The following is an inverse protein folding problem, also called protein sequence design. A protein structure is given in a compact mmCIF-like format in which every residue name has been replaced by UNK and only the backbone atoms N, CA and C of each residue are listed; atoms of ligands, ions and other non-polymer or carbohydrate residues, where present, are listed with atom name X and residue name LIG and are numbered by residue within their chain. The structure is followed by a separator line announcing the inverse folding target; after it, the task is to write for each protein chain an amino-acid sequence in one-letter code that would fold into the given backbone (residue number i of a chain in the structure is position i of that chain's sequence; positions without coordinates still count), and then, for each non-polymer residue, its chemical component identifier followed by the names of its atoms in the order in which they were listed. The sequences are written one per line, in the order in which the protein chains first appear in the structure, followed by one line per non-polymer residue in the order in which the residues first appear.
data_IF_855556674747
#
_entry.id   IF_855556674747
#
_cell.length_a   1.000
_cell.length_b   1.000
_cell.length_c   1.000
_cell.angle_alpha   90.00
_cell.angle_beta   90.00
_cell.angle_gamma   90.00
#
_symmetry.space_group_name_H-M   'P 1'
#
loop_
_entity.id
_entity.type
_entity.pdbx_description
1 polymer ?
#
# COMPACT_ATOMS: atom_id res chain seq x y z
N UNK A 1 0.75 -1.70 -22.26
CA UNK A 1 0.15 -3.11 -21.17
C UNK A 1 0.31 -1.94 -19.84
N UNK A 2 -1.06 -1.61 -19.02
CA UNK A 2 -0.50 -1.12 -17.94
C UNK A 2 0.22 -2.03 -16.87
N UNK A 3 0.54 -1.13 -16.18
CA UNK A 3 1.90 -1.12 -14.92
C UNK A 3 1.16 -1.24 -14.19
N UNK A 4 0.59 -2.06 -13.16
CA UNK A 4 0.08 -2.09 -11.92
C UNK A 4 1.02 -2.16 -10.76
N UNK A 5 1.48 -1.30 -9.81
CA UNK A 5 1.88 -1.88 -8.82
C UNK A 5 1.56 -1.84 -7.65
N UNK A 6 1.35 -2.82 -6.74
CA UNK A 6 0.81 -3.40 -5.28
C UNK A 6 1.80 -3.45 -4.15
N UNK A 7 1.63 -1.94 -3.58
CA UNK A 7 2.05 -2.00 -2.19
C UNK A 7 2.13 -3.37 -1.29
N UNK A 8 3.06 -3.84 -0.87
CA UNK A 8 3.03 -5.23 -0.46
C UNK A 8 4.01 -5.06 0.62
N UNK A 9 4.50 -3.63 1.44
CA UNK A 9 5.06 -3.71 2.23
C UNK A 9 4.63 -3.98 3.79
N UNK A 10 3.35 -4.35 3.89
CA UNK A 10 2.63 -5.31 5.08
C UNK A 10 2.79 -6.90 5.22
N UNK A 11 3.45 -7.40 3.83
CA UNK A 11 3.90 -8.67 4.04
C UNK A 11 5.52 -8.88 5.06
N UNK A 12 6.03 -7.91 5.28
CA UNK A 12 7.47 -7.87 5.33
C UNK A 12 6.75 -7.34 7.24
N UNK A 13 5.71 -6.76 7.33
CA UNK A 13 5.51 -6.30 9.29
C UNK A 13 4.88 -7.48 9.78
N UNK A 14 4.05 -7.77 9.08
CA UNK A 14 3.39 -8.83 9.67
C UNK A 14 2.48 -9.58 8.85
N UNK A 15 2.90 -10.86 8.46
CA UNK A 15 2.92 -11.95 7.55
C UNK A 15 1.60 -12.54 7.92
N UNK A 16 0.73 -12.34 9.07
CA UNK A 16 -0.37 -13.03 9.93
C UNK A 16 -1.08 -12.56 9.65
N UNK A 17 -1.32 -11.24 9.33
CA UNK A 17 -2.16 -10.23 9.27
C UNK A 17 -3.11 -10.35 8.02
N UNK A 18 -4.82 -10.28 8.58
CA UNK A 18 -6.13 -10.54 7.15
C UNK A 18 -5.39 -9.05 5.71
N UNK A 19 -4.96 -8.72 6.26
CA UNK A 19 -4.45 -7.45 5.10
C UNK A 19 -3.17 -8.38 4.84
N UNK A 20 -2.46 -8.37 4.92
CA UNK A 20 -1.30 -9.52 4.40
C UNK A 20 -1.82 -10.68 3.48
N UNK A 21 -2.45 -11.49 3.85
CA UNK A 21 -3.25 -12.42 3.27
C UNK A 21 -4.24 -11.83 2.20
N UNK A 22 -4.76 -10.83 2.16
CA UNK A 22 -5.31 -10.08 0.67
C UNK A 22 -4.39 -9.99 -0.23
N UNK A 23 -3.45 -8.70 0.46
CA UNK A 23 -2.12 -8.80 -0.78
C UNK A 23 -1.72 -9.71 -0.96
N UNK A 24 -1.53 -10.98 -0.35
CA UNK A 24 -1.01 -12.51 -0.82
C UNK A 24 -1.46 -12.79 -2.18
N UNK A 25 -2.89 -13.12 -1.83
CA UNK A 25 -3.69 -13.48 -2.68
C UNK A 25 -3.52 -12.47 -4.07
N UNK A 26 -3.80 -11.12 -3.94
CA UNK A 26 -3.83 -10.72 -4.92
C UNK A 26 -2.27 -10.47 -5.90
N UNK A 27 -1.25 -10.35 -5.21
CA UNK A 27 0.07 -11.03 -5.86
C UNK A 27 0.17 -12.07 -6.65
N UNK A 28 -0.73 -13.41 -5.93
CA UNK A 28 -0.59 -14.63 -6.35
C UNK A 28 -2.04 -14.89 -7.21
N UNK A 29 -2.91 -14.40 -7.47
CA UNK A 29 -3.99 -14.44 -8.59
C UNK A 29 -4.08 -13.66 -9.22
N UNK A 30 -3.64 -12.26 -9.31
CA UNK A 30 -4.00 -11.32 -10.36
C UNK A 30 -3.43 -11.21 -11.39
N UNK A 31 -1.83 -11.38 -11.92
CA UNK A 31 -1.34 -12.09 -13.08
C UNK A 31 -1.85 -13.30 -13.43
N UNK A 32 -2.40 -14.06 -13.00
CA UNK A 32 -2.87 -15.55 -13.31
C UNK A 32 -4.23 -14.77 -14.39
N UNK A 33 -5.24 -14.32 -13.88
CA UNK A 33 -6.58 -13.91 -14.73
C UNK A 33 -6.54 -12.91 -15.18
N UNK A 34 -5.99 -11.55 -15.25
CA UNK A 34 -5.47 -10.56 -16.20
C UNK A 34 -4.29 -10.34 -16.64
N UNK A 35 -4.63 -10.57 -18.08
CA UNK A 35 -3.04 -10.87 -18.74
C UNK A 35 -3.45 -9.31 -19.60
N UNK A 36 -4.05 -8.31 -19.59
CA UNK A 36 -4.00 -6.53 -19.69
C UNK A 36 -2.94 -5.84 -18.97
N UNK A 37 -2.84 -6.31 -17.75
CA UNK A 37 -1.94 -5.28 -16.86
C UNK A 37 -0.31 -6.52 -16.67
N UNK A 38 0.66 -5.19 -16.59
CA UNK A 38 1.20 -6.01 -15.93
C UNK A 38 1.71 -5.63 -14.38
N UNK A 39 1.70 -6.58 -13.42
CA UNK A 39 1.84 -6.62 -11.88
C UNK A 39 2.88 -6.63 -11.11
N UNK A 40 3.14 -5.37 -10.73
CA UNK A 40 4.91 -5.40 -9.89
C UNK A 40 3.88 -5.16 -8.32
N UNK A 41 4.88 -5.55 -7.58
CA UNK A 41 4.91 -5.63 -6.23
C UNK A 41 6.24 -4.89 -5.35
N UNK A 42 5.26 -3.59 -4.76
CA UNK A 42 6.65 -2.74 -3.79
C UNK A 42 6.84 -3.04 -2.43
N UNK A 43 8.08 -2.99 -2.15
CA UNK A 43 8.25 -3.72 -0.68
C UNK A 43 9.12 -2.87 -0.14
N UNK A 44 8.85 -1.95 0.98
CA UNK A 44 10.18 -1.45 1.82
C UNK A 44 9.69 -2.52 3.13
N UNK A 45 11.03 -2.43 3.29
CA UNK A 45 11.86 -3.10 4.96
C UNK A 45 12.58 -2.80 4.88
N UNK A 46 13.08 -3.08 6.02
CA UNK A 46 14.64 -2.40 7.07
C UNK A 46 15.27 -4.17 7.57
N UNK A 47 14.84 -4.73 8.26
CA UNK A 47 15.89 -6.15 8.83
C UNK A 47 15.03 -7.38 8.06
N UNK A 48 13.69 -7.64 7.60
CA UNK A 48 13.39 -8.62 7.14
C UNK A 48 14.30 -8.96 5.95
N UNK A 49 14.26 -10.28 5.46
CA UNK A 49 14.62 -10.98 4.20
C UNK A 49 13.67 -11.23 3.09
N UNK A 50 13.33 -10.59 2.23
CA UNK A 50 12.52 -10.96 0.95
C UNK A 50 12.69 -11.77 -0.42
N UNK A 51 13.66 -12.89 0.09
CA UNK A 51 14.07 -14.08 -0.56
C UNK A 51 13.04 -14.89 -0.50
N UNK A 52 12.41 -15.21 0.45
CA UNK A 52 11.12 -15.89 0.43
C UNK A 52 9.98 -15.43 -0.32
N UNK A 53 9.70 -13.95 -0.66
CA UNK A 53 9.17 -13.48 -1.68
C UNK A 53 9.23 -13.08 -3.32
N UNK A 54 10.36 -13.33 -3.16
CA UNK A 54 11.19 -13.70 -4.58
C UNK A 54 10.64 -14.98 -4.77
N UNK A 55 10.77 -15.93 -4.53
CA UNK A 55 10.35 -17.42 -4.92
C UNK A 55 8.87 -17.68 -4.85
N UNK A 56 8.41 -16.90 -4.04
CA UNK A 56 6.10 -17.23 -4.19
C UNK A 56 6.09 -15.94 -5.44
N UNK A 57 6.56 -15.09 -5.77
CA UNK A 57 6.09 -14.35 -6.67
C UNK A 57 6.34 -13.97 -7.93
N UNK A 58 7.05 -15.30 -8.62
CA UNK A 58 7.46 -15.32 -9.67
C UNK A 58 6.78 -15.48 -10.95
N UNK A 59 5.67 -14.59 -10.81
CA UNK A 59 5.30 -13.59 -12.16
C UNK A 59 4.97 -12.39 -11.61
N UNK A 60 5.53 -12.10 -10.41
CA UNK A 60 5.38 -10.50 -10.25
C UNK A 60 6.93 -10.20 -9.88
N UNK A 61 7.23 -8.80 -10.81
CA UNK A 61 8.85 -8.09 -10.80
C UNK A 61 8.42 -7.36 -9.17
N UNK A 62 9.33 -7.66 -8.34
CA UNK A 62 9.80 -6.76 -7.15
C UNK A 62 10.59 -5.96 -7.25
N UNK A 63 10.21 -4.44 -6.76
CA UNK A 63 10.53 -3.05 -6.08
C UNK A 63 10.41 -3.14 -4.61
N UNK A 64 11.62 -2.90 -4.26
CA UNK A 64 12.34 -3.14 -3.22
C UNK A 64 13.10 -1.95 -2.59
N UNK A 65 12.78 -1.29 -1.22
CA UNK A 65 13.50 -0.58 -0.38
C UNK A 65 13.72 -1.14 0.78
N UNK A 66 15.03 -0.76 1.13
CA UNK A 66 15.32 -1.04 2.31
C UNK A 66 15.60 0.01 3.28
N UNK A 67 14.58 0.55 4.04
CA UNK A 67 14.81 1.99 4.78
C UNK A 67 13.27 1.53 6.18
N UNK A 68 13.93 2.30 7.00
CA UNK A 68 13.21 2.21 8.45
C UNK A 68 11.97 3.02 7.69
N UNK A 69 10.43 2.22 8.33
CA UNK A 69 9.57 2.80 8.44
C UNK A 69 8.65 4.41 8.93
N UNK A 70 9.49 4.93 9.32
CA UNK A 70 9.62 6.08 10.75
C UNK A 70 10.05 6.61 9.64
N UNK A 71 11.36 6.59 8.73
CA UNK A 71 12.03 7.48 7.55
C UNK A 71 10.67 7.46 6.34
N UNK A 72 10.43 6.90 5.85
CA UNK A 72 9.56 7.04 4.80
C UNK A 72 8.59 7.19 5.17
N UNK A 73 7.72 7.39 6.47
CA UNK A 73 6.83 8.14 6.73
C UNK A 73 6.77 9.67 7.01
N UNK A 74 8.01 9.67 7.59
CA UNK A 74 8.40 11.15 7.77
C UNK A 74 8.42 11.90 6.16
N UNK A 75 9.09 10.93 5.27
CA UNK A 75 9.55 12.04 4.05
C UNK A 75 8.71 11.96 3.15
N UNK A 76 7.24 10.68 3.22
CA UNK A 76 6.12 10.86 2.77
C UNK A 76 5.03 11.87 3.31
N UNK A 77 5.02 12.13 4.42
CA UNK A 77 4.53 13.14 5.10
C UNK A 77 4.66 14.75 4.35
N UNK A 78 5.80 14.46 4.46
CA UNK A 78 6.54 16.41 3.79
C UNK A 78 6.52 15.99 2.27
N UNK A 79 5.61 15.12 1.80
CA UNK A 79 5.61 15.09 0.05
C UNK A 79 6.86 14.56 -0.78
N UNK A 80 7.95 14.11 -0.26
CA UNK A 80 9.36 13.89 -1.13
C UNK A 80 10.30 12.49 -0.10
N UNK A 81 10.72 11.31 -0.73
CA UNK A 81 10.79 12.08 -2.44
C UNK A 81 9.28 11.15 -2.80
N UNK A 82 9.52 11.98 -4.34
CA UNK A 82 8.16 11.12 -5.05
C UNK A 82 8.42 9.55 -5.30
N UNK A 83 7.69 9.10 -5.57
CA UNK A 83 7.50 7.14 -6.09
C UNK A 83 7.79 7.41 -7.23
N UNK A 84 7.46 7.91 -8.04
CA UNK A 84 8.22 8.14 -9.37
C UNK A 84 9.58 7.64 -9.70
N UNK A 85 9.96 7.99 -8.92
CA UNK A 85 11.60 8.17 -9.02
C UNK A 85 12.11 6.95 -8.87
N UNK A 86 11.61 5.60 -8.14
CA UNK A 86 11.71 4.30 -7.89
C UNK A 86 10.95 3.61 -9.08
N UNK A 87 10.01 3.67 -9.36
CA UNK A 87 9.03 3.39 -10.07
C UNK A 87 8.65 3.97 -11.08
N UNK A 88 9.39 4.25 -12.08
CA UNK A 88 9.74 5.01 -13.14
C UNK A 88 8.60 4.39 -14.32
N UNK A 89 8.45 3.13 -14.82
CA UNK A 89 7.66 2.42 -15.45
C UNK A 89 5.74 1.94 -14.97
N UNK A 90 5.77 2.52 -13.83
CA UNK A 90 4.36 2.52 -12.94
C UNK A 90 3.19 3.62 -13.55
N UNK A 91 2.22 3.19 -14.04
CA UNK A 91 0.98 3.48 -14.31
C UNK A 91 0.31 3.89 -13.07
N UNK A 92 -0.16 2.99 -12.05
CA UNK A 92 -0.78 3.15 -11.41
C UNK A 92 -0.38 2.40 -9.92
N UNK A 93 0.14 3.03 -8.84
CA UNK A 93 0.19 2.18 -7.16
C UNK A 93 -0.89 2.25 -6.91
N UNK A 94 -1.28 1.00 -6.50
CA UNK A 94 -2.42 0.29 -5.47
C UNK A 94 -1.84 0.24 -3.88
N UNK A 95 -2.43 1.21 -3.51
CA UNK A 95 -1.92 1.38 -1.36
C UNK A 95 -3.30 0.05 -0.86
N UNK A 96 -3.30 -0.65 -0.13
CA UNK A 96 -3.94 -1.93 0.39
C UNK A 96 -4.07 -0.83 1.87
N UNK A 97 -3.36 -0.38 2.37
CA UNK A 97 -2.86 0.46 3.66
C UNK A 97 -2.95 2.03 3.73
N UNK A 98 -3.66 2.90 4.49
CA UNK A 98 -3.85 4.57 5.00
C UNK A 98 -3.02 5.21 3.94
N UNK A 99 -1.26 4.60 4.15
CA UNK A 99 -0.19 5.16 3.14
C UNK A 99 -0.29 5.51 1.93
N UNK A 100 -0.56 6.39 1.48
CA UNK A 100 0.00 6.66 -0.03
C UNK A 100 1.17 7.60 -0.17
N UNK A 101 1.69 6.96 -1.51
CA UNK A 101 3.29 8.11 -1.31
C UNK A 101 3.05 9.22 -1.98
N UNK A 102 3.59 10.01 -1.76
CA UNK A 102 3.92 10.96 -3.07
C UNK A 102 3.84 10.76 -4.39
N UNK A 103 3.19 10.95 -5.43
CA UNK A 103 3.39 11.16 -6.84
C UNK A 103 3.35 12.27 -7.33
N UNK A 104 3.69 12.23 -8.92
CA UNK A 104 3.63 13.31 -9.88
C UNK A 104 3.03 12.97 -11.11
N UNK A 105 3.33 11.68 -11.46
CA UNK A 105 2.34 10.89 -12.84
C UNK A 105 1.84 10.01 -12.72
N UNK A 106 2.37 9.21 -11.52
CA UNK A 106 1.64 7.46 -11.17
C UNK A 106 0.32 7.76 -10.35
N UNK A 107 -1.03 7.61 -11.37
CA UNK A 107 -2.19 7.38 -10.52
C UNK A 107 -2.28 6.69 -9.46
N UNK A 108 -2.77 6.84 -8.13
CA UNK A 108 -3.06 5.91 -7.63
C UNK A 108 -4.16 5.51 -6.58
N UNK A 109 -4.08 4.63 -6.15
CA UNK A 109 -5.54 3.78 -5.92
C UNK A 109 -5.56 3.80 -4.53
N UNK A 110 -6.90 3.59 -3.50
CA UNK A 110 -6.47 3.68 -2.30
C UNK A 110 -7.30 2.52 -1.59
N UNK A 111 -7.25 1.44 -1.19
CA UNK A 111 -8.36 0.29 -0.98
C UNK A 111 -8.77 0.68 0.64
N UNK A 112 -9.69 1.41 1.47
CA UNK A 112 -9.94 1.21 2.92
C UNK A 112 -10.91 -0.16 3.32
N UNK A 113 -10.16 -0.93 4.23
CA UNK A 113 -10.97 -1.71 4.81
C UNK A 113 -11.83 -1.68 5.75
N UNK A 114 -11.60 -0.76 6.36
CA UNK A 114 -12.37 -0.10 7.87
C UNK A 114 -12.38 1.23 7.96
N UNK A 115 -13.21 2.09 8.60
CA UNK A 115 -13.52 3.18 9.34
C UNK A 115 -13.17 2.87 11.00
N UNK A 116 -13.14 1.82 11.23
CA UNK A 116 -13.21 1.74 13.14
C UNK A 116 -11.88 2.38 14.00
N UNK A 117 -11.35 2.68 13.38
CA UNK A 117 -10.04 3.90 14.14
C UNK A 117 -10.46 5.53 13.86
N UNK A 118 -11.44 5.86 13.26
CA UNK A 118 -12.46 6.79 13.21
C UNK A 118 -13.74 6.78 13.62
N UNK A 119 -14.24 5.76 13.23
CA UNK A 119 -15.58 5.72 13.88
C UNK A 119 -15.81 5.71 15.45
N UNK A 120 -14.95 4.63 16.29
CA UNK A 120 -14.59 4.21 17.69
C UNK A 120 -12.91 4.34 18.38
N UNK A 121 -12.64 5.72 18.21
CA UNK A 121 -11.21 6.27 18.39
C UNK A 121 -10.85 5.78 20.29
N UNK A 122 -12.09 5.60 20.70
CA UNK A 122 -12.25 5.19 22.36
C UNK A 122 -11.51 3.67 22.11
N UNK A 123 -11.59 2.42 21.51
CA UNK A 123 -11.05 1.72 21.13
C UNK A 123 -9.50 1.49 21.25
N UNK A 124 -9.09 2.76 20.88
CA UNK A 124 -7.83 2.58 20.39
C UNK A 124 -7.26 3.45 21.34
N UNK A 125 -5.46 3.30 21.43
CA UNK A 125 -4.22 4.30 21.79
C UNK A 125 -5.03 5.54 21.43
N UNK A 126 -4.64 6.71 21.98
CA UNK A 126 -5.09 7.87 21.40
C UNK A 126 -3.72 8.59 20.17
N UNK A 127 -2.54 8.21 20.39
CA UNK A 127 -1.18 8.02 19.84
C UNK A 127 -2.04 7.37 18.11
N UNK A 128 -2.13 6.64 18.21
CA UNK A 128 -2.86 5.35 17.29
C UNK A 128 -3.49 6.48 16.54
N UNK A 129 -4.74 6.62 16.75
CA UNK A 129 -6.15 7.68 16.31
C UNK A 129 -5.23 8.56 15.75
N UNK A 130 -4.58 9.40 16.14
CA UNK A 130 -3.85 10.29 15.88
C UNK A 130 -3.03 10.64 14.51
N UNK A 131 -2.11 9.21 14.43
CA UNK A 131 -1.42 9.13 13.35
C UNK A 131 -2.16 8.54 12.00
N UNK A 132 -3.50 7.87 12.68
CA UNK A 132 -4.53 7.39 11.87
C UNK A 132 -4.80 8.31 10.71
N UNK A 133 -5.36 9.33 11.77
CA UNK A 133 -6.16 10.21 11.17
C UNK A 133 -5.14 11.09 10.33
N UNK A 134 -3.78 11.49 10.97
CA UNK A 134 -3.06 12.30 9.99
C UNK A 134 -2.82 11.36 8.74
N UNK A 135 -2.54 10.25 8.88
CA UNK A 135 -1.90 9.63 7.09
C UNK A 135 -3.18 9.29 6.66
N UNK A 136 -4.52 9.27 6.97
CA UNK A 136 -5.56 9.04 6.39
C UNK A 136 -5.95 10.65 5.86
N UNK A 137 -5.48 11.54 6.31
CA UNK A 137 -5.58 13.27 5.69
C UNK A 137 -4.91 13.48 4.70
N UNK A 138 -3.73 12.53 4.67
CA UNK A 138 -2.57 12.96 3.73
C UNK A 138 -2.93 12.28 2.38
N UNK A 139 -3.12 11.46 2.56
CA UNK A 139 -3.48 10.33 1.64
C UNK A 139 -4.48 10.60 0.45
N UNK A 140 -5.91 10.97 1.32
CA UNK A 140 -7.23 11.43 0.73
C UNK A 140 -7.17 12.83 0.07
N UNK A 141 -5.81 13.39 0.14
CA UNK A 141 -5.28 14.58 -0.53
C UNK A 141 -4.69 14.28 -1.49
N UNK A 142 -4.14 13.13 -1.97
CA UNK A 142 -3.49 12.96 -3.05
C UNK A 142 -3.71 11.30 -3.77
N UNK A 143 -4.52 10.58 -3.74
CA UNK A 143 -5.73 9.20 -3.80
C UNK A 143 -6.43 10.01 -5.16
N UNK A 144 -6.48 9.71 -6.37
CA UNK A 144 -7.03 9.56 -7.57
C UNK A 144 -8.32 8.70 -7.25
N UNK A 145 -8.23 7.45 -6.78
CA UNK A 145 -9.23 6.67 -6.23
C UNK A 145 -9.50 5.86 -4.99
N UNK A 146 -10.50 5.96 -4.87
CA UNK A 146 -10.86 5.10 -3.61
C UNK A 146 -11.73 4.09 -3.71
N UNK A 147 -11.07 2.70 -3.01
CA UNK A 147 -12.10 1.72 -3.42
C UNK A 147 -12.21 1.05 -1.49
N UNK A 148 -13.97 0.62 -1.52
CA UNK A 148 -14.10 0.46 -0.27
C UNK A 148 -14.40 -1.10 -0.57
N UNK A 149 -14.07 -2.15 0.83
CA UNK A 149 -14.50 -3.84 0.92
C UNK A 149 -15.77 -3.90 0.66
N UNK A 150 -16.64 -2.82 1.19
CA UNK A 150 -18.11 -3.05 1.38
C UNK A 150 -18.92 -1.69 1.35
N UNK A 151 -20.10 -1.85 1.25
CA UNK A 151 -21.04 -0.35 1.06
C UNK A 151 -20.77 0.29 2.39
N UNK A 152 -21.08 -0.74 3.81
CA UNK A 152 -20.80 0.01 5.22
C UNK A 152 -19.58 0.72 5.10
N UNK A 153 -18.77 0.50 4.44
CA UNK A 153 -17.30 0.99 5.01
C UNK A 153 -17.75 2.44 4.18
N UNK A 154 -18.03 2.59 2.86
CA UNK A 154 -18.09 3.48 1.77
C UNK A 154 -19.24 4.75 2.39
N UNK A 155 -20.00 4.35 3.35
CA UNK A 155 -21.25 5.17 3.74
C UNK A 155 -20.45 6.05 5.52
N UNK A 156 -19.42 5.32 5.86
CA UNK A 156 -18.58 5.69 7.24
C UNK A 156 -17.39 6.79 6.98
#
# INVERSE_FOLDING_TARGET
MINVVIDASCLMINRYSGLSEVVHNLLLHLPLVDKGCQYTSFMNYFRSRIEREKTLYQETTIHSWRLPRRLVAFWWGIGRPSIDLLLKDADIYHSLHVQIPPTKKIKTILTVHDCRCLAYPELYEPPVVKNYQKQMNISLGRVDLVVTVSEFTRQE
#
